data_IF_475732429272
#
_entry.id   IF_475732429272
#
_cell.length_a   1.000
_cell.length_b   1.000
_cell.length_c   1.000
_cell.angle_alpha   90.00
_cell.angle_beta   90.00
_cell.angle_gamma   90.00
#
_symmetry.space_group_name_H-M   'P 1'
#
loop_
_entity.id
_entity.type
_entity.pdbx_description
1 polymer ?
#
# COMPACT_ATOMS: atom_id res chain seq x y z
N UNK A 1 9.41 -17.37 -8.73
CA UNK A 1 10.12 -16.23 -9.42
C UNK A 1 9.05 -14.76 -8.92
N UNK A 2 9.46 -14.08 -8.21
CA UNK A 2 9.19 -13.02 -8.26
C UNK A 2 10.03 -12.46 -9.00
N UNK A 3 9.51 -12.06 -10.50
CA UNK A 3 10.26 -10.92 -10.96
C UNK A 3 10.08 -9.61 -10.98
N UNK A 4 11.95 -8.87 -10.05
CA UNK A 4 12.29 -8.32 -9.64
C UNK A 4 11.98 -6.70 -9.95
N UNK A 5 11.33 -6.96 -11.49
CA UNK A 5 11.16 -5.57 -12.18
C UNK A 5 9.49 -5.29 -12.08
N UNK A 6 8.73 -4.89 -10.64
CA UNK A 6 7.90 -3.77 -10.85
C UNK A 6 8.24 -2.71 -11.11
N UNK A 7 7.73 -2.27 -12.78
CA UNK A 7 7.61 -0.94 -12.69
C UNK A 7 7.00 0.12 -12.02
N UNK A 8 7.20 -0.17 -10.44
CA UNK A 8 5.46 0.23 -10.53
C UNK A 8 6.56 0.24 -8.83
N UNK A 9 5.98 2.37 -9.00
CA UNK A 9 6.41 2.75 -7.23
C UNK A 9 5.19 3.01 -6.37
N UNK A 10 5.19 3.19 -5.24
CA UNK A 10 4.10 2.93 -3.90
C UNK A 10 4.81 4.17 -3.29
N UNK A 11 4.02 5.40 -2.63
CA UNK A 11 4.55 6.62 -2.52
C UNK A 11 3.69 6.94 -1.50
N UNK A 12 3.62 7.38 0.23
CA UNK A 12 3.02 8.10 0.83
C UNK A 12 3.47 9.71 0.70
N UNK A 13 2.36 10.64 1.09
CA UNK A 13 2.39 11.75 1.42
C UNK A 13 1.85 12.33 2.16
N UNK A 14 2.12 13.58 2.34
CA UNK A 14 2.33 14.78 3.58
C UNK A 14 0.21 15.08 2.97
N UNK A 15 0.00 15.27 1.70
CA UNK A 15 -1.48 15.35 1.36
C UNK A 15 -2.19 14.33 1.76
N UNK A 16 -1.70 13.40 2.24
CA UNK A 16 -2.75 12.38 3.16
C UNK A 16 -3.08 11.27 1.92
N UNK A 17 -2.30 10.81 1.10
CA UNK A 17 -2.65 9.99 -0.01
C UNK A 17 -1.66 9.22 -0.01
N UNK A 18 -1.47 7.98 -0.83
CA UNK A 18 -1.14 7.02 -1.13
C UNK A 18 -1.24 6.64 -2.70
N UNK A 19 -0.04 6.78 -3.47
CA UNK A 19 -0.29 6.77 -4.76
C UNK A 19 1.05 5.95 -5.72
N UNK A 20 -0.10 5.29 -6.11
CA UNK A 20 0.83 4.01 -7.19
C UNK A 20 0.98 4.62 -8.30
N UNK A 21 2.30 4.20 -8.90
CA UNK A 21 2.64 4.97 -10.36
C UNK A 21 3.78 3.85 -11.42
N UNK A 22 3.22 4.05 -12.70
CA UNK A 22 3.91 3.92 -13.33
C UNK A 22 5.31 4.22 -13.99
N UNK A 23 6.28 3.36 -13.60
CA UNK A 23 7.55 3.97 -14.12
C UNK A 23 8.06 4.08 -15.25
N UNK A 24 7.42 3.72 -16.24
CA UNK A 24 7.17 3.42 -17.32
C UNK A 24 6.87 4.81 -18.34
N UNK A 25 5.68 5.20 -17.36
CA UNK A 25 4.72 5.93 -18.35
C UNK A 25 4.88 7.22 -17.69
N UNK A 26 5.54 8.12 -17.38
CA UNK A 26 5.95 9.58 -16.70
C UNK A 26 5.36 10.23 -16.55
N UNK A 27 3.96 10.06 -16.67
CA UNK A 27 2.63 10.95 -15.59
C UNK A 27 1.53 10.16 -15.54
N UNK A 28 1.66 8.67 -15.02
CA UNK A 28 0.50 8.12 -14.76
C UNK A 28 0.20 7.54 -13.52
N UNK A 29 -0.53 7.86 -12.84
CA UNK A 29 -0.72 7.52 -11.30
C UNK A 29 -1.66 6.29 -11.57
N UNK A 30 -1.35 5.09 -11.26
CA UNK A 30 -2.29 3.86 -11.48
C UNK A 30 -3.25 3.54 -10.23
N UNK A 31 -2.91 4.07 -9.43
CA UNK A 31 -4.04 4.00 -8.14
C UNK A 31 -3.93 4.91 -6.37
N UNK A 32 -4.89 5.15 -6.40
CA UNK A 32 -4.57 6.50 -5.45
C UNK A 32 -5.70 5.95 -3.89
N UNK A 33 -5.26 5.94 -2.75
CA UNK A 33 -5.91 5.08 -1.35
C UNK A 33 -5.83 6.83 -0.86
N UNK A 34 -7.13 7.49 -0.13
CA UNK A 34 -6.91 8.60 0.76
C UNK A 34 -6.88 8.00 1.98
N UNK A 35 -5.91 8.64 2.93
CA UNK A 35 -5.83 8.46 4.03
C UNK A 35 -7.37 9.12 4.95
N UNK A 36 -7.68 8.72 6.15
CA UNK A 36 -8.43 9.30 6.52
C UNK A 36 -8.42 11.11 6.87
N UNK A 37 -9.14 11.81 6.40
CA UNK A 37 -8.85 13.39 6.29
C UNK A 37 -9.06 14.07 7.51
N UNK A 38 -9.89 13.08 8.94
CA UNK A 38 -9.48 14.04 10.09
C UNK A 38 -8.42 13.24 10.84
N UNK A 39 -8.00 11.85 11.15
CA UNK A 39 -7.31 11.28 11.84
C UNK A 39 -5.92 10.80 11.12
N UNK A 40 -5.52 11.28 9.54
CA UNK A 40 -4.37 10.63 9.52
C UNK A 40 -3.45 11.65 9.30
N UNK A 41 -3.85 12.88 9.05
CA UNK A 41 -2.73 14.24 8.70
C UNK A 41 -1.38 14.05 8.25
N UNK A 42 -1.43 13.17 6.97
CA UNK A 42 -0.29 12.85 6.50
C UNK A 42 0.58 11.64 6.53
N UNK A 43 0.96 10.68 5.38
CA UNK A 43 1.33 9.59 5.43
C UNK A 43 2.92 9.44 5.27
N UNK A 44 3.86 8.81 6.32
CA UNK A 44 4.88 8.54 6.76
C UNK A 44 5.54 7.68 6.59
N UNK A 45 4.91 6.18 6.13
CA UNK A 45 5.80 5.26 6.18
C UNK A 45 4.85 3.89 5.72
N UNK A 46 5.16 3.61 5.23
CA UNK A 46 5.03 2.39 4.35
C UNK A 46 5.45 0.82 4.23
N UNK A 47 4.69 -0.24 4.21
CA UNK A 47 5.14 -1.49 4.71
C UNK A 47 4.66 -2.41 3.92
N UNK A 48 4.42 -3.28 3.07
CA UNK A 48 4.16 -4.26 2.62
C UNK A 48 4.03 -5.58 3.49
N UNK A 49 3.06 -6.31 3.93
CA UNK A 49 2.98 -7.33 4.41
C UNK A 49 2.57 -8.82 3.63
N UNK A 50 3.02 -9.77 3.79
CA UNK A 50 2.06 -11.32 3.44
C UNK A 50 1.31 -11.72 4.47
N UNK A 51 0.05 -11.45 4.51
CA UNK A 51 -0.97 -12.08 5.51
C UNK A 51 -1.56 -13.70 4.70
N UNK A 52 -1.02 -14.27 5.52
CA UNK A 52 -1.80 -16.27 5.38
C UNK A 52 -2.92 -15.86 5.68
N UNK A 53 -4.24 -16.17 4.73
CA UNK A 53 -5.55 -16.47 5.23
C UNK A 53 -5.17 -17.83 5.60
N UNK A 54 -6.20 -17.97 6.97
CA UNK A 54 -6.51 -19.07 7.44
C UNK A 54 -7.48 -20.06 6.50
N UNK A 55 -7.38 -20.46 5.87
CA UNK A 55 -8.86 -20.94 4.56
C UNK A 55 -7.97 -22.53 4.88
N UNK A 56 -8.77 -23.29 4.95
CA UNK A 56 -8.39 -25.10 5.17
C UNK A 56 -8.08 -25.94 3.45
N UNK A 57 -8.43 -24.77 2.80
CA UNK A 57 -8.37 -25.16 1.22
C UNK A 57 -7.05 -25.56 0.51
N UNK A 58 -6.84 -26.65 -0.32
CA UNK A 58 -5.39 -26.57 -1.02
C UNK A 58 -4.44 -25.40 -1.60
N UNK A 59 -5.28 -25.15 -2.00
CA UNK A 59 -4.65 -23.19 -2.55
C UNK A 59 -4.40 -22.32 -1.65
N UNK A 60 -3.33 -22.36 -1.11
CA UNK A 60 -2.90 -21.43 -0.15
C UNK A 60 -2.40 -19.67 -0.65
N UNK A 61 -3.52 -18.86 -1.27
CA UNK A 61 -3.42 -17.64 -1.33
C UNK A 61 -2.85 -16.67 -0.56
N UNK A 62 -2.29 -16.25 -0.82
CA UNK A 62 -1.30 -15.22 -0.53
C UNK A 62 -1.75 -13.61 -0.85
N UNK A 63 -2.83 -13.31 -0.07
CA UNK A 63 -2.84 -11.80 0.22
C UNK A 63 -1.99 -10.91 0.90
N UNK A 64 -1.43 -10.00 -0.48
CA UNK A 64 -0.69 -8.53 -0.07
C UNK A 64 -1.56 -7.44 0.62
N UNK A 65 -0.88 -7.20 1.80
CA UNK A 65 -1.35 -5.91 2.33
C UNK A 65 -0.59 -4.95 2.60
N UNK A 66 -1.07 -3.53 2.35
CA UNK A 66 -0.24 -2.39 3.05
C UNK A 66 -0.38 -2.31 4.14
N UNK A 67 0.26 -1.96 4.94
CA UNK A 67 0.37 -1.58 5.83
C UNK A 67 0.88 0.23 5.90
N UNK A 68 0.25 0.98 7.08
CA UNK A 68 1.04 2.47 6.53
C UNK A 68 0.65 3.35 7.82
N UNK A 69 1.46 3.93 8.47
CA UNK A 69 1.41 5.26 9.22
C UNK A 69 1.16 5.93 9.12
N UNK A 70 0.61 7.10 9.79
CA UNK A 70 0.03 8.44 10.18
C UNK A 70 0.42 9.07 10.98
N UNK A 71 0.78 10.40 11.39
CA UNK A 71 1.54 11.17 12.06
C UNK A 71 0.74 11.36 13.14
N UNK A 72 -1.05 10.86 13.46
CA UNK A 72 -1.58 10.38 14.23
C UNK A 72 -1.54 9.67 15.47
N UNK A 73 -0.29 8.58 14.59
CA UNK A 73 -0.32 7.55 15.54
C UNK A 73 -0.73 5.71 15.60
N UNK A 74 -1.89 5.97 14.99
CA UNK A 74 -2.33 3.89 14.84
C UNK A 74 -2.08 4.08 13.32
N UNK A 75 -1.17 2.65 13.03
CA UNK A 75 -1.00 1.77 11.70
C UNK A 75 -2.43 1.46 11.18
N UNK A 76 -2.65 1.82 10.18
CA UNK A 76 -3.54 1.02 8.98
C UNK A 76 -3.23 -0.11 8.24
N UNK A 77 -3.96 -0.57 7.97
CA UNK A 77 -4.03 -1.94 6.69
C UNK A 77 -4.92 -1.78 5.80
N UNK A 78 -4.65 -2.30 4.57
CA UNK A 78 -5.18 -2.00 3.65
C UNK A 78 -5.16 -3.34 3.06
N UNK A 79 -6.00 -3.69 2.47
CA UNK A 79 -5.90 -5.24 1.69
C UNK A 79 -7.62 -5.72 1.30
#
# INVERSE_FOLDING_TARGET
NIDGNSNVICSGSHDNTIRFWDIRSNTNELYLIKGDKKEDNGIFCLKFIVLKKKEKTKDVKYDLNLCYGSSEGPIRIWG
#
